data_IF_841706651205
#
_entry.id   IF_841706651205
#
_cell.length_a   1.000
_cell.length_b   1.000
_cell.length_c   1.000
_cell.angle_alpha   90.00
_cell.angle_beta   90.00
_cell.angle_gamma   90.00
#
_symmetry.space_group_name_H-M   'P 1'
#
loop_
_entity.id
_entity.type
_entity.pdbx_description
1 polymer ?
#
# COMPACT_ATOMS: atom_id res chain seq x y z
N UNK A 1 21.89 60.12 -57.42
CA UNK A 1 21.60 58.95 -57.61
C UNK A 1 22.46 58.40 -56.74
N UNK A 2 21.43 57.81 -55.60
CA UNK A 2 22.15 56.60 -55.22
C UNK A 2 22.47 55.23 -55.59
N UNK A 3 23.63 55.00 -55.75
CA UNK A 3 24.15 53.66 -56.83
C UNK A 3 23.71 53.06 -55.94
N UNK A 4 23.12 51.49 -56.33
CA UNK A 4 22.50 50.05 -55.44
C UNK A 4 24.07 49.68 -56.15
N UNK A 5 24.33 48.87 -55.34
CA UNK A 5 25.62 47.90 -55.32
C UNK A 5 24.85 46.85 -55.42
N UNK A 6 24.79 45.75 -56.13
CA UNK A 6 24.33 44.42 -56.48
C UNK A 6 25.38 43.45 -55.60
N UNK A 7 24.90 42.66 -55.09
CA UNK A 7 25.46 41.66 -54.52
C UNK A 7 26.21 40.66 -55.47
N UNK A 8 27.78 40.36 -55.26
CA UNK A 8 28.71 39.52 -55.83
C UNK A 8 28.49 37.74 -56.06
N UNK A 9 28.65 37.36 -56.99
CA UNK A 9 28.33 35.85 -56.96
C UNK A 9 29.12 34.81 -55.61
N UNK A 10 30.04 35.21 -55.24
CA UNK A 10 30.62 35.09 -54.51
C UNK A 10 30.84 35.32 -52.69
N UNK A 11 30.11 37.11 -52.52
CA UNK A 11 29.19 37.19 -51.68
C UNK A 11 27.78 36.70 -50.93
N UNK A 12 27.29 35.58 -52.08
CA UNK A 12 26.14 34.79 -52.06
C UNK A 12 26.28 33.63 -51.60
N UNK A 13 27.32 33.07 -52.71
CA UNK A 13 27.59 31.44 -52.31
C UNK A 13 28.34 31.62 -50.56
N UNK A 14 29.47 32.62 -50.68
CA UNK A 14 29.63 33.06 -48.51
C UNK A 14 28.81 32.76 -48.02
N UNK A 15 27.61 33.40 -47.78
CA UNK A 15 26.51 33.57 -46.89
C UNK A 15 25.98 32.40 -47.22
N UNK A 16 25.26 31.64 -48.30
CA UNK A 16 24.78 30.65 -47.89
C UNK A 16 25.56 29.34 -47.10
N UNK A 17 26.74 29.12 -47.28
CA UNK A 17 28.15 28.23 -46.85
C UNK A 17 27.68 28.92 -44.88
N UNK A 18 27.91 29.90 -44.84
CA UNK A 18 28.02 30.42 -43.19
C UNK A 18 26.30 30.38 -43.11
N UNK A 19 25.28 30.47 -43.37
CA UNK A 19 23.99 30.16 -42.96
C UNK A 19 23.96 29.02 -42.86
N UNK A 20 23.94 27.45 -43.95
CA UNK A 20 24.33 26.27 -43.67
C UNK A 20 24.89 25.52 -42.56
N UNK A 21 25.75 26.21 -42.01
CA UNK A 21 27.00 25.85 -40.66
C UNK A 21 25.80 26.25 -39.92
N UNK A 22 25.58 27.60 -39.62
CA UNK A 22 24.86 27.84 -38.31
C UNK A 22 23.76 27.68 -38.45
N UNK A 23 22.90 27.62 -39.35
CA UNK A 23 21.59 26.33 -38.99
C UNK A 23 21.70 24.72 -38.81
N UNK A 24 22.97 24.28 -39.43
CA UNK A 24 23.42 22.84 -38.92
C UNK A 24 23.51 22.94 -37.15
N UNK A 25 24.24 24.13 -36.64
CA UNK A 25 24.77 24.16 -35.12
C UNK A 25 23.54 24.16 -34.54
N UNK A 26 22.37 25.28 -34.61
CA UNK A 26 21.38 25.48 -34.55
C UNK A 26 20.09 24.39 -34.22
N UNK A 27 20.29 23.57 -35.06
CA UNK A 27 19.71 22.40 -35.22
C UNK A 27 19.72 21.31 -34.01
N UNK A 28 21.14 21.04 -33.82
CA UNK A 28 21.55 20.07 -32.77
C UNK A 28 21.17 20.51 -31.66
N UNK A 29 21.05 21.69 -31.37
CA UNK A 29 21.49 22.97 -30.02
C UNK A 29 19.77 22.25 -30.05
N UNK A 30 18.49 22.74 -30.84
CA UNK A 30 17.35 22.27 -30.19
C UNK A 30 16.87 21.06 -30.16
N UNK A 31 16.97 20.18 -30.94
CA UNK A 31 17.06 18.79 -30.51
C UNK A 31 17.94 18.19 -29.52
N UNK A 32 18.89 18.60 -28.99
CA UNK A 32 19.40 18.26 -27.28
C UNK A 32 18.40 19.17 -26.55
N UNK A 33 18.25 20.33 -26.66
CA UNK A 33 16.99 20.95 -25.66
C UNK A 33 15.85 20.25 -25.52
N UNK A 34 15.39 19.53 -26.74
CA UNK A 34 14.15 19.29 -26.94
C UNK A 34 14.52 17.43 -26.12
N UNK A 35 15.36 16.54 -26.65
CA UNK A 35 15.63 15.22 -25.62
C UNK A 35 15.79 15.32 -24.25
N UNK A 36 16.47 16.87 -23.69
CA UNK A 36 16.75 17.43 -22.21
C UNK A 36 15.47 17.45 -21.74
N UNK A 37 14.29 17.87 -22.66
CA UNK A 37 13.06 18.50 -22.15
C UNK A 37 12.11 17.14 -21.64
N UNK A 38 12.36 16.10 -22.94
CA UNK A 38 11.57 14.80 -22.37
C UNK A 38 11.89 13.91 -21.94
N UNK A 39 13.28 13.90 -21.33
CA UNK A 39 14.15 12.93 -20.33
C UNK A 39 13.33 13.92 -18.69
N UNK A 40 13.42 15.17 -19.05
CA UNK A 40 13.23 15.62 -17.50
C UNK A 40 11.69 15.72 -17.45
N UNK A 41 10.72 15.70 -18.00
CA UNK A 41 9.29 15.62 -17.97
C UNK A 41 9.14 14.18 -17.61
N UNK A 42 9.93 13.37 -18.40
CA UNK A 42 9.79 11.64 -18.04
C UNK A 42 9.70 11.57 -16.68
N UNK A 43 11.33 11.88 -16.03
CA UNK A 43 11.90 11.99 -14.77
C UNK A 43 10.56 12.01 -13.23
N UNK A 44 10.30 13.93 -13.99
CA UNK A 44 9.45 14.15 -12.70
C UNK A 44 7.86 13.64 -12.40
N UNK A 45 7.11 13.15 -14.04
CA UNK A 45 6.31 12.05 -14.17
C UNK A 45 6.40 10.85 -13.35
N UNK A 46 7.62 9.96 -13.00
CA UNK A 46 8.01 9.19 -12.70
C UNK A 46 7.84 9.39 -11.04
N UNK A 47 9.28 10.07 -10.72
CA UNK A 47 8.80 10.54 -9.45
C UNK A 47 7.52 11.06 -8.85
N UNK A 48 6.49 11.50 -9.37
CA UNK A 48 5.63 12.09 -8.54
C UNK A 48 4.41 10.78 -8.29
N UNK A 49 4.40 9.99 -9.49
CA UNK A 49 3.69 8.72 -9.34
C UNK A 49 4.60 7.73 -8.27
N UNK A 50 5.70 7.69 -7.90
CA UNK A 50 6.35 6.59 -7.41
C UNK A 50 5.91 7.44 -6.07
N UNK A 51 5.89 8.79 -5.57
CA UNK A 51 5.58 9.31 -4.50
C UNK A 51 4.16 8.96 -4.14
N UNK A 52 3.37 9.47 -5.23
CA UNK A 52 1.80 8.74 -4.79
C UNK A 52 1.13 7.40 -4.53
N UNK A 53 2.62 7.04 -5.41
CA UNK A 53 2.47 5.17 -4.90
C UNK A 53 2.55 4.85 -4.07
N UNK A 54 3.68 5.84 -3.00
CA UNK A 54 4.00 4.90 -1.61
C UNK A 54 3.92 5.89 -0.42
N UNK A 55 3.31 6.85 -0.59
CA UNK A 55 1.99 7.74 -0.14
C UNK A 55 0.97 6.68 0.30
N UNK A 56 0.23 5.95 -0.71
CA UNK A 56 -0.85 5.34 -0.20
C UNK A 56 -0.67 4.50 0.55
N UNK A 57 0.53 3.88 0.02
CA UNK A 57 1.07 2.29 0.68
C UNK A 57 1.53 2.69 1.90
N UNK A 58 2.09 3.34 2.26
CA UNK A 58 2.50 4.07 3.75
C UNK A 58 1.41 4.33 4.47
N UNK A 59 0.01 4.81 4.09
CA UNK A 59 -1.16 5.28 4.74
C UNK A 59 -1.54 4.29 4.93
N UNK A 60 -1.64 2.98 4.58
CA UNK A 60 -2.59 1.77 4.70
C UNK A 60 -1.22 1.13 6.08
N UNK A 61 -0.12 1.07 5.60
CA UNK A 61 1.03 0.26 6.74
C UNK A 61 0.67 0.70 8.16
N UNK A 62 0.66 2.30 7.69
CA UNK A 62 0.98 3.32 9.13
C UNK A 62 -0.52 2.81 10.30
N UNK A 63 -1.53 1.94 9.54
CA UNK A 63 -2.51 1.42 10.58
C UNK A 63 -2.47 -0.18 10.85
N UNK A 64 -1.44 -0.76 10.75
CA UNK A 64 -0.86 -2.28 10.70
C UNK A 64 -1.20 -3.07 11.71
N UNK A 65 -1.62 -3.40 11.74
CA UNK A 65 -1.22 -4.46 13.23
C UNK A 65 0.61 -5.26 13.52
N UNK A 66 0.91 -4.76 14.00
CA UNK A 66 2.57 -5.16 13.80
C UNK A 66 2.80 -6.43 13.55
N UNK A 67 2.56 -7.27 14.06
CA UNK A 67 2.55 -8.66 14.80
C UNK A 67 2.36 -9.67 13.43
N UNK A 68 1.15 -9.17 13.13
CA UNK A 68 0.21 -9.67 11.76
C UNK A 68 1.30 -9.69 10.36
N UNK A 69 1.99 -9.03 9.89
CA UNK A 69 2.76 -8.83 8.91
C UNK A 69 3.62 -9.76 8.64
N UNK A 70 2.93 -10.38 7.32
CA UNK A 70 4.09 -11.76 6.41
C UNK A 70 4.64 -10.83 5.02
N UNK A 71 5.70 -12.00 4.44
CA UNK A 71 5.77 -11.69 3.38
C UNK A 71 5.54 -13.66 2.80
N UNK A 72 4.83 -13.06 1.60
CA UNK A 72 4.14 -13.72 1.20
C UNK A 72 5.06 -14.82 -0.31
N UNK A 73 5.22 -16.01 -0.80
CA UNK A 73 5.75 -16.29 -2.07
C UNK A 73 4.84 -17.96 -2.62
N UNK A 74 5.13 -17.94 -3.34
CA UNK A 74 4.52 -19.42 -4.16
C UNK A 74 4.94 -21.01 -3.32
N UNK A 75 5.85 -20.60 -2.31
CA UNK A 75 6.07 -21.82 -1.63
C UNK A 75 5.52 -21.52 -0.23
N UNK A 76 4.56 -20.50 0.43
CA UNK A 76 3.70 -19.72 1.77
C UNK A 76 4.15 -18.81 1.96
N UNK A 77 4.49 -18.46 3.39
CA UNK A 77 4.74 -16.89 4.20
C UNK A 77 5.61 -17.25 5.25
N UNK A 78 5.78 -16.06 6.02
CA UNK A 78 6.27 -15.87 6.82
C UNK A 78 6.72 -14.53 7.48
N UNK A 79 6.67 -14.31 8.77
CA UNK A 79 6.51 -12.89 9.31
C UNK A 79 7.65 -12.15 8.68
N UNK A 80 7.57 -11.08 8.28
CA UNK A 80 8.22 -10.07 7.85
C UNK A 80 9.30 -9.95 8.36
N UNK A 81 9.42 -9.94 9.92
CA UNK A 81 10.63 -10.18 10.86
C UNK A 81 11.67 -11.14 10.46
N UNK A 82 11.63 -12.39 10.07
CA UNK A 82 12.03 -13.38 9.66
C UNK A 82 12.38 -13.53 8.83
N UNK A 83 11.75 -12.76 7.75
CA UNK A 83 12.91 -12.75 6.36
C UNK A 83 14.06 -12.45 5.91
N UNK A 84 15.10 -13.43 5.66
CA UNK A 84 16.45 -13.12 5.57
C UNK A 84 16.62 -11.81 4.12
N UNK A 85 17.75 -11.48 4.04
CA UNK A 85 17.64 -10.73 2.90
C UNK A 85 17.88 -11.12 1.36
N UNK A 86 18.22 -12.51 1.57
CA UNK A 86 18.60 -13.45 0.30
C UNK A 86 17.45 -13.60 -0.15
N UNK A 87 16.09 -14.30 0.66
CA UNK A 87 15.11 -15.03 0.35
C UNK A 87 13.89 -13.92 -0.66
N UNK A 88 14.13 -14.76 -1.49
CA UNK A 88 13.21 -13.91 -2.44
C UNK A 88 11.22 -14.34 -2.26
N UNK A 89 10.69 -12.86 -1.17
CA UNK A 89 9.35 -12.74 -1.27
C UNK A 89 8.41 -11.98 -1.81
N UNK A 90 8.19 -11.73 -2.77
CA UNK A 90 7.10 -10.61 -3.79
C UNK A 90 5.79 -10.09 -3.26
N UNK A 91 5.02 -10.67 -2.32
CA UNK A 91 4.34 -10.25 -1.69
C UNK A 91 4.29 -9.62 -0.53
N UNK A 92 3.51 -8.49 0.16
CA UNK A 92 3.70 -8.25 1.55
C UNK A 92 1.86 -8.16 1.76
N UNK A 93 1.94 -8.77 2.96
CA UNK A 93 0.61 -9.00 3.56
C UNK A 93 0.37 -8.46 4.90
N UNK A 94 -1.04 -7.86 5.52
CA UNK A 94 -0.78 -7.55 6.98
C UNK A 94 -2.33 -7.16 7.12
N UNK A 95 -2.66 -7.51 8.58
CA UNK A 95 -4.13 -7.03 9.12
C UNK A 95 -3.81 -6.02 9.71
N UNK A 96 -4.88 -4.73 8.97
CA UNK A 96 -5.18 -3.43 9.53
C UNK A 96 -5.87 -3.11 10.10
N UNK A 97 -6.15 -2.32 11.52
CA UNK A 97 -7.15 -1.75 12.38
C UNK A 97 -7.67 -0.78 11.54
N UNK A 98 -8.65 -0.78 12.13
CA UNK A 98 -10.27 0.19 11.36
C UNK A 98 -9.89 1.45 12.28
N UNK A 99 -8.65 2.63 11.57
CA UNK A 99 -8.64 3.72 11.95
C UNK A 99 -9.79 4.59 11.77
N UNK A 100 -10.31 4.63 10.77
CA UNK A 100 -11.72 5.31 10.45
C UNK A 100 -12.82 5.32 11.10
N UNK A 101 -13.29 4.23 11.51
CA UNK A 101 -14.16 3.87 13.01
C UNK A 101 -13.69 4.08 14.45
N UNK A 102 -12.17 3.91 14.35
CA UNK A 102 -11.46 4.69 15.54
C UNK A 102 -11.99 5.42 15.88
N UNK A 103 -12.16 6.92 14.69
CA UNK A 103 -12.29 7.86 14.62
C UNK A 103 -13.85 8.33 15.20
N UNK A 104 -14.75 7.49 15.11
CA UNK A 104 -15.97 7.53 15.35
C UNK A 104 -16.49 8.84 14.37
N UNK A 105 -18.32 9.40 14.43
CA UNK A 105 -18.88 10.19 13.90
C UNK A 105 -18.61 11.76 14.80
N UNK A 106 -18.39 11.50 16.62
CA UNK A 106 -18.53 12.60 16.87
C UNK A 106 -17.45 12.69 17.24
N UNK A 107 -17.58 13.00 19.08
CA UNK A 107 -16.55 13.14 20.00
C UNK A 107 -16.46 11.78 20.52
N UNK A 108 -16.87 11.71 20.93
CA UNK A 108 -16.92 9.52 21.45
C UNK A 108 -16.45 8.89 20.10
N UNK A 109 -15.15 8.12 20.61
CA UNK A 109 -14.23 7.37 19.38
C UNK A 109 -16.04 6.17 19.09
N UNK A 110 -15.98 5.56 17.68
CA UNK A 110 -16.10 4.31 17.62
C UNK A 110 -16.47 3.23 18.78
N UNK A 111 -14.59 3.13 18.68
CA UNK A 111 -13.85 1.86 19.68
C UNK A 111 -13.39 2.50 20.46
N UNK A 112 -13.00 2.25 21.66
CA UNK A 112 -12.21 2.85 22.43
C UNK A 112 -10.43 1.90 22.50
N UNK A 113 -10.71 0.90 21.75
CA UNK A 113 -9.70 0.11 22.05
C UNK A 113 -9.12 -0.51 23.75
N UNK A 114 -9.94 -0.67 24.78
CA UNK A 114 -9.61 -0.56 26.08
C UNK A 114 -10.68 -1.30 26.17
N UNK A 115 -10.80 -2.22 27.32
CA UNK A 115 -11.62 -3.18 28.13
C UNK A 115 -11.57 -3.30 29.67
N UNK A 116 -12.39 -2.99 29.81
CA UNK A 116 -12.83 -3.23 31.58
C UNK A 116 -12.83 -4.22 31.85
N UNK A 117 -12.07 -5.75 32.50
CA UNK A 117 -11.79 -6.36 33.03
C UNK A 117 -12.78 -6.89 34.27
N UNK A 118 -12.56 -6.01 34.91
CA UNK A 118 -13.71 -5.99 36.57
C UNK A 118 -15.24 -5.74 35.98
N UNK A 119 -15.46 -5.13 35.09
CA UNK A 119 -16.76 -4.90 34.81
C UNK A 119 -17.81 -5.80 34.46
N UNK A 120 -18.82 -6.18 34.64
CA UNK A 120 -19.39 -7.34 35.31
C UNK A 120 -20.00 -8.03 33.84
N UNK A 121 -19.92 -7.21 32.75
CA UNK A 121 -20.60 -7.24 31.31
C UNK A 121 -19.30 -8.08 30.41
N UNK A 122 -18.37 -7.96 31.02
CA UNK A 122 -16.83 -8.91 30.64
C UNK A 122 -17.10 -10.00 31.37
N UNK A 123 -17.53 -11.21 30.92
CA UNK A 123 -18.32 -12.38 31.03
C UNK A 123 -17.83 -13.14 30.35
N UNK A 124 -16.94 -14.17 30.20
CA UNK A 124 -17.39 -15.63 30.00
C UNK A 124 -18.28 -16.27 29.47
N UNK A 125 -19.01 -16.87 30.14
CA UNK A 125 -20.20 -17.62 30.13
C UNK A 125 -21.30 -16.76 28.39
N UNK A 126 -21.47 -15.40 29.30
CA UNK A 126 -22.07 -14.93 28.00
C UNK A 126 -21.25 -14.50 26.46
N UNK A 127 -19.97 -14.80 26.51
CA UNK A 127 -19.00 -14.25 25.73
C UNK A 127 -18.95 -12.86 25.06
N UNK A 128 -19.03 -11.75 26.37
CA UNK A 128 -19.28 -10.17 25.99
C UNK A 128 -17.89 -9.79 26.91
N UNK A 129 -17.54 -8.38 26.02
CA UNK A 129 -16.33 -7.60 26.64
C UNK A 129 -17.09 -6.61 26.74
N UNK A 130 -16.75 -5.38 27.50
CA UNK A 130 -17.02 -4.06 28.43
C UNK A 130 -15.71 -3.16 27.55
N UNK A 131 -16.22 -2.21 26.76
CA UNK A 131 -15.11 -1.80 26.28
C UNK A 131 -15.86 -0.30 26.20
N UNK A 132 -15.47 0.75 27.71
CA UNK A 132 -15.87 2.13 27.83
C UNK A 132 -15.62 2.81 27.17
N UNK A 133 -16.09 3.79 27.33
CA UNK A 133 -15.97 5.48 26.22
C UNK A 133 -16.31 4.88 24.79
N UNK A 134 -16.96 3.68 24.41
CA UNK A 134 -17.03 3.47 22.59
C UNK A 134 -18.18 3.90 22.80
N UNK A 135 -18.40 3.85 21.17
CA UNK A 135 -19.81 4.26 20.69
C UNK A 135 -19.86 3.35 19.34
N UNK A 136 -20.10 1.85 19.33
CA UNK A 136 -19.99 0.52 18.75
C UNK A 136 -20.55 1.15 17.73
N UNK A 137 -22.28 1.38 17.23
CA UNK A 137 -23.03 1.71 16.71
C UNK A 137 -22.31 2.38 15.48
N UNK A 138 -21.67 3.63 15.52
CA UNK A 138 -21.23 4.34 14.34
C UNK A 138 -19.70 3.97 14.01
N UNK A 139 -19.13 2.86 15.01
CA UNK A 139 -17.84 1.83 14.28
C UNK A 139 -18.29 0.74 13.33
N UNK A 140 -19.65 0.47 13.68
CA UNK A 140 -20.39 -0.68 12.88
C UNK A 140 -20.76 0.36 11.25
N UNK A 141 -21.45 1.45 11.80
CA UNK A 141 -21.97 1.93 10.28
C UNK A 141 -20.86 2.15 9.25
N UNK A 142 -19.60 2.91 10.02
CA UNK A 142 -18.43 3.35 9.32
C UNK A 142 -17.48 1.89 8.81
N UNK A 143 -17.35 1.05 9.27
CA UNK A 143 -16.89 -0.23 8.91
C UNK A 143 -18.00 -0.93 7.21
N UNK A 144 -19.46 -0.89 7.85
CA UNK A 144 -20.72 -1.40 6.73
C UNK A 144 -20.05 -0.41 5.79
N UNK A 145 -20.40 1.14 5.90
CA UNK A 145 -20.34 2.23 4.33
C UNK A 145 -18.89 1.93 3.73
N UNK A 146 -17.92 1.74 4.22
CA UNK A 146 -16.52 1.39 4.22
C UNK A 146 -16.15 0.03 2.59
N UNK A 147 -16.83 -0.50 3.78
CA UNK A 147 -17.24 -2.22 2.90
C UNK A 147 -17.77 -1.97 2.22
N UNK A 148 -19.16 -1.40 1.68
CA UNK A 148 -20.27 -1.85 1.17
C UNK A 148 -21.15 -3.13 1.45
N UNK A 149 -21.02 -2.89 2.83
CA UNK A 149 -21.69 -3.67 3.30
C UNK A 149 -21.40 -5.21 3.14
N UNK A 150 -20.02 -5.77 2.86
CA UNK A 150 -19.52 -6.95 2.61
C UNK A 150 -19.38 -7.60 4.04
N UNK A 151 -18.40 -6.30 5.27
CA UNK A 151 -18.37 -7.01 6.42
C UNK A 151 -20.38 -6.26 7.05
N UNK A 152 -20.49 -6.77 7.67
CA UNK A 152 -21.87 -6.77 8.56
C UNK A 152 -22.22 -6.98 9.93
N UNK A 153 -21.26 -7.90 10.39
CA UNK A 153 -21.15 -8.12 11.98
C UNK A 153 -22.19 -8.93 12.27
N UNK A 154 -22.75 -9.28 11.18
CA UNK A 154 -23.67 -10.94 11.30
C UNK A 154 -23.36 -12.18 10.53
N UNK A 155 -22.24 -12.40 9.81
CA UNK A 155 -22.12 -13.31 8.52
C UNK A 155 -20.16 -13.27 8.78
N UNK A 156 -20.25 -11.99 7.77
CA UNK A 156 -19.04 -11.65 7.60
C UNK A 156 -18.30 -10.41 8.76
N UNK A 157 -17.84 -11.30 9.71
CA UNK A 157 -17.43 -10.52 11.22
C UNK A 157 -16.56 -9.83 11.08
N UNK A 158 -16.21 -8.37 11.79
CA UNK A 158 -14.64 -8.05 11.74
C UNK A 158 -14.28 -8.51 13.03
N UNK A 159 -12.91 -8.80 13.39
CA UNK A 159 -12.18 -9.05 14.74
C UNK A 159 -11.70 -8.37 15.22
N UNK A 160 -11.58 -8.40 16.65
CA UNK A 160 -10.48 -7.80 18.02
C UNK A 160 -9.40 -9.03 17.86
N UNK A 161 -8.30 -8.18 17.88
CA UNK A 161 -6.81 -8.81 18.37
C UNK A 161 -6.21 -7.88 19.22
N UNK A 162 -5.80 -8.23 20.60
CA UNK A 162 -5.08 -8.19 21.55
C UNK A 162 -4.11 -7.98 21.12
N UNK A 163 -3.45 -6.20 21.82
CA UNK A 163 -2.17 -5.65 22.22
C UNK A 163 -0.96 -6.43 22.84
N UNK A 164 -1.14 -6.77 24.07
CA UNK A 164 -0.32 -7.58 24.97
C UNK A 164 0.18 -9.19 25.00
N UNK A 165 -0.74 -9.79 23.70
CA UNK A 165 0.01 -11.16 24.09
C UNK A 165 1.26 -11.92 23.41
N UNK A 166 1.67 -11.93 24.52
CA UNK A 166 3.41 -12.00 24.57
C UNK A 166 4.16 -13.53 23.94
N UNK A 167 3.15 -14.44 22.93
CA UNK A 167 3.83 -15.21 22.36
C UNK A 167 2.64 -15.37 20.76
N UNK A 168 2.88 -15.04 19.91
CA UNK A 168 2.62 -15.01 18.24
C UNK A 168 2.94 -15.38 17.86
N UNK A 169 2.40 -17.00 17.08
CA UNK A 169 2.86 -17.40 16.09
C UNK A 169 1.52 -16.85 15.46
N UNK A 170 2.67 -16.65 13.83
CA UNK A 170 2.21 -15.59 13.20
C UNK A 170 1.14 -16.93 11.81
N UNK A 171 1.41 -17.91 12.39
CA UNK A 171 0.22 -19.00 11.64
C UNK A 171 -1.39 -18.71 12.09
N UNK A 172 -1.23 -18.20 13.40
CA UNK A 172 -2.34 -18.03 14.36
C UNK A 172 -3.55 -17.32 14.08
N UNK A 173 -2.76 -16.19 12.73
CA UNK A 173 -4.30 -15.06 12.81
C UNK A 173 -5.42 -15.67 11.44
N UNK A 174 -4.87 -17.07 10.78
CA UNK A 174 -6.13 -17.87 10.32
C UNK A 174 -5.51 -17.42 8.68
N UNK A 175 -3.98 -16.98 8.49
CA UNK A 175 -3.83 -16.69 6.93
C UNK A 175 -3.50 -18.28 6.19
N UNK A 176 -4.34 -18.53 4.83
CA UNK A 176 -4.37 -19.62 4.16
C UNK A 176 -5.65 -19.80 4.90
N UNK A 177 -6.57 -19.91 5.70
CA UNK A 177 -7.68 -20.70 6.34
C UNK A 177 -6.69 -21.33 7.29
N UNK A 178 -5.54 -21.32 7.73
CA UNK A 178 -5.26 -21.67 9.12
C UNK A 178 -5.70 -21.71 10.14
N UNK A 179 -4.76 -21.28 10.95
CA UNK A 179 -5.72 -21.61 12.75
C UNK A 179 -5.60 -20.43 12.95
N UNK A 180 -6.76 -19.80 13.62
CA UNK A 180 -6.90 -18.54 13.94
C UNK A 180 -7.20 -18.69 15.68
N UNK A 181 -6.12 -18.45 16.39
CA UNK A 181 -6.59 -17.97 17.96
C UNK A 181 -6.08 -16.48 18.50
N UNK A 182 -5.78 -15.61 17.22
CA UNK A 182 -5.76 -14.11 18.09
C UNK A 182 -6.73 -13.19 17.41
N UNK A 183 -7.71 -13.30 16.19
CA UNK A 183 -8.58 -12.73 15.83
C UNK A 183 -9.88 -13.41 15.90
N UNK A 184 -10.70 -12.69 17.16
CA UNK A 184 -11.34 -13.08 17.67
C UNK A 184 -12.89 -12.27 17.15
N UNK A 185 -13.70 -12.65 15.93
CA UNK A 185 -14.93 -12.43 15.63
C UNK A 185 -15.81 -11.73 16.45
N UNK A 186 -16.23 -10.30 16.24
CA UNK A 186 -17.08 -10.25 17.52
C UNK A 186 -18.68 -9.48 16.23
N UNK A 187 -19.80 -9.04 17.15
CA UNK A 187 -20.14 -8.86 16.89
C UNK A 187 -21.01 -7.58 17.95
N UNK A 188 -21.94 -6.14 17.94
CA UNK A 188 -21.92 -5.28 18.49
C UNK A 188 -23.44 -5.79 19.39
N UNK A 189 -23.59 -6.15 20.63
CA UNK A 189 -24.31 -5.71 21.55
C UNK A 189 -24.93 -4.92 21.98
N UNK A 190 -24.02 -3.63 22.45
CA UNK A 190 -24.98 -2.33 22.55
C UNK A 190 -23.67 -0.92 22.36
N UNK A 191 -23.34 0.22 22.80
CA UNK A 191 -22.55 0.97 22.34
C UNK A 191 -21.31 0.32 23.07
N UNK A 192 -21.17 0.44 24.26
CA UNK A 192 -20.11 -0.22 24.85
C UNK A 192 -20.12 -1.86 24.98
N UNK A 193 -20.48 -2.47 24.08
CA UNK A 193 -20.84 -4.00 24.70
C UNK A 193 -20.62 -4.81 23.58
N UNK A 194 -19.49 -5.40 23.46
CA UNK A 194 -19.06 -6.71 22.01
C UNK A 194 -19.31 -7.96 22.72
N UNK A 195 -19.36 -8.60 21.28
CA UNK A 195 -19.86 -9.90 22.01
C UNK A 195 -18.93 -10.75 21.14
N UNK A 196 -18.28 -12.00 21.42
CA UNK A 196 -17.62 -12.52 20.49
C UNK A 196 -18.14 -14.20 20.27
N UNK A 197 -17.70 -14.63 18.92
CA UNK A 197 -18.02 -15.84 18.85
C UNK A 197 -17.63 -17.05 19.55
N UNK A 198 -16.04 -16.81 20.08
CA UNK A 198 -15.22 -17.26 20.63
C UNK A 198 -14.66 -16.96 21.73
N UNK A 199 -14.65 -17.04 23.15
CA UNK A 199 -14.02 -16.56 24.41
C UNK A 199 -13.01 -17.16 24.56
N UNK A 200 -12.05 -15.90 24.32
CA UNK A 200 -10.47 -16.09 24.71
C UNK A 200 -9.82 -16.77 26.13
N UNK A 201 -9.32 -17.86 26.42
CA UNK A 201 -8.24 -18.10 27.13
C UNK A 201 -7.71 -17.16 28.25
N UNK A 202 -7.57 -16.26 27.46
CA UNK A 202 -6.96 -14.71 28.27
C UNK A 202 -7.66 -13.58 27.14
N UNK A 203 -8.35 -12.43 28.34
CA UNK A 203 -8.57 -11.29 28.11
C UNK A 203 -7.88 -10.20 28.47
N UNK A 204 -7.24 -9.45 27.66
CA UNK A 204 -6.44 -8.40 28.07
C UNK A 204 -6.94 -6.89 27.59
N UNK A 205 -6.40 -5.99 28.47
CA UNK A 205 -6.87 -4.32 28.38
C UNK A 205 -6.91 -3.84 27.16
N UNK A 206 -5.67 -4.05 26.36
CA UNK A 206 -6.24 -3.40 24.74
C UNK A 206 -6.47 -3.92 23.79
N UNK A 207 -7.13 -3.44 22.89
CA UNK A 207 -7.46 -4.26 21.38
C UNK A 207 -7.24 -3.19 20.32
N UNK A 208 -7.22 -3.96 19.18
CA UNK A 208 -7.68 -3.25 17.74
C UNK A 208 -8.53 -4.06 17.57
N UNK A 209 -9.61 -2.99 16.78
CA UNK A 209 -10.67 -3.61 16.03
C UNK A 209 -10.48 -3.89 14.70
N UNK A 210 -10.26 -4.89 13.57
CA UNK A 210 -10.03 -5.12 12.76
C UNK A 210 -11.17 -5.42 11.72
N UNK A 211 -10.97 -5.23 10.26
CA UNK A 211 -12.36 -5.33 9.27
C UNK A 211 -11.43 -6.14 8.00
N UNK A 212 -10.37 -5.80 7.84
CA UNK A 212 -9.85 -6.23 6.53
C UNK A 212 -8.46 -6.36 6.64
N UNK A 213 -8.09 -7.30 6.13
CA UNK A 213 -6.39 -7.45 5.91
C UNK A 213 -6.02 -6.67 4.32
N UNK A 214 -4.58 -5.98 4.13
CA UNK A 214 -4.43 -6.20 2.96
C UNK A 214 -3.34 -6.83 2.28
N UNK A 215 -2.90 -6.90 1.06
CA UNK A 215 -1.70 -6.94 0.28
C UNK A 215 -1.22 -6.44 -0.85
N UNK A 216 0.12 -6.09 -1.03
CA UNK A 216 0.79 -6.06 -2.23
C UNK A 216 1.43 -6.80 -2.79
N UNK A 217 0.92 -6.72 -4.10
CA UNK A 217 1.26 -7.80 -4.72
C UNK A 217 1.74 -7.46 -6.12
N UNK A 218 2.77 -7.85 -6.91
CA UNK A 218 2.98 -7.94 -8.20
C UNK A 218 2.18 -9.08 -9.13
N UNK A 219 1.90 -8.56 -9.78
CA UNK A 219 0.79 -8.96 -11.12
C UNK A 219 1.14 -8.67 -12.57
N UNK A 220 0.86 -9.35 -13.72
CA UNK A 220 0.67 -9.28 -15.20
C UNK A 220 2.87 -8.81 -15.58
N UNK A 221 3.84 -9.89 -14.40
CA UNK A 221 4.87 -9.34 -14.71
C UNK A 221 5.47 -9.89 -16.50
N UNK A 222 6.32 -8.96 -17.28
CA UNK A 222 6.40 -9.03 -18.29
C UNK A 222 8.25 -8.93 -18.30
N UNK A 223 9.12 -8.79 -19.18
CA UNK A 223 10.78 -8.26 -19.39
C UNK A 223 10.57 -7.75 -20.51
N UNK A 224 11.01 -6.30 -20.42
CA UNK A 224 11.02 -5.23 -21.61
C UNK A 224 12.65 -5.15 -21.76
N UNK A 225 13.36 -5.03 -22.43
CA UNK A 225 14.69 -4.52 -23.02
C UNK A 225 15.27 -4.88 -21.39
N UNK A 226 15.30 -6.44 -20.84
CA UNK A 226 15.99 -6.83 -19.61
C UNK A 226 15.54 -6.24 -18.15
N UNK A 227 14.80 -5.24 -18.31
CA UNK A 227 14.13 -5.11 -17.27
C UNK A 227 12.43 -5.60 -16.93
N UNK A 228 12.48 -5.81 -15.74
CA UNK A 228 11.02 -6.43 -14.89
C UNK A 228 10.56 -5.03 -15.40
N UNK A 229 8.96 -5.78 -15.67
CA UNK A 229 7.83 -4.81 -15.85
C UNK A 229 6.55 -5.43 -15.60
N UNK A 230 5.63 -4.70 -14.68
CA UNK A 230 4.94 -5.71 -13.73
C UNK A 230 4.10 -4.26 -13.34
N UNK A 231 2.84 -4.88 -12.76
CA UNK A 231 1.76 -3.98 -12.18
C UNK A 231 1.88 -4.32 -10.84
N UNK A 232 1.52 -3.12 -9.75
CA UNK A 232 1.60 -3.27 -8.31
C UNK A 232 0.57 -3.42 -8.03
N UNK A 233 -0.42 -4.35 -7.32
CA UNK A 233 -1.90 -4.24 -7.00
C UNK A 233 -1.92 -4.22 -5.70
N UNK A 234 -3.03 -3.52 -5.05
CA UNK A 234 -2.99 -3.60 -3.55
C UNK A 234 -5.34 -4.89 -3.30
N UNK A 235 -4.41 -5.54 -2.56
CA UNK A 235 -5.75 -6.46 -2.51
C UNK A 235 -6.16 -5.51 -1.09
N UNK A 236 -7.39 -5.98 -0.70
CA UNK A 236 -8.04 -5.37 0.64
C UNK A 236 -10.00 -6.18 1.10
N UNK A 237 -10.39 -5.34 1.80
CA UNK A 237 -11.62 -6.41 2.10
C UNK A 237 -11.53 -8.11 2.47
N UNK A 238 -10.52 -8.55 2.46
CA UNK A 238 -10.82 -9.94 2.87
C UNK A 238 -10.18 -10.41 4.47
N UNK A 239 -10.34 -11.38 4.76
CA UNK A 239 -10.27 -11.56 6.40
C UNK A 239 -9.78 -12.79 6.61
N UNK A 240 -8.50 -13.41 6.89
CA UNK A 240 -7.53 -14.75 7.23
C UNK A 240 -8.94 -14.77 8.18
N UNK A 241 -8.73 -14.24 8.94
CA UNK A 241 -9.90 -14.74 10.32
C UNK A 241 -10.92 -15.53 9.89
N UNK A 242 -11.55 -15.26 8.45
CA UNK A 242 -12.68 -16.10 7.98
C UNK A 242 -12.20 -17.25 7.02
N UNK A 243 -11.21 -17.52 6.97
CA UNK A 243 -10.08 -18.20 5.42
C UNK A 243 -10.11 -17.75 4.49
N UNK A 244 -10.43 -16.17 4.36
CA UNK A 244 -9.96 -15.74 3.38
C UNK A 244 -8.70 -15.28 2.92
N UNK A 245 -8.20 -15.48 1.66
CA UNK A 245 -7.23 -15.45 0.98
C UNK A 245 -7.35 -14.12 0.14
N UNK A 246 -5.76 -13.41 -0.47
CA UNK A 246 -6.03 -11.94 -1.05
C UNK A 246 -6.64 -11.89 -2.50
N UNK A 247 -6.96 -13.49 -3.01
CA UNK A 247 -7.61 -13.53 -4.00
C UNK A 247 -9.11 -13.51 -3.92
N UNK A 248 -9.95 -13.49 -2.78
CA UNK A 248 -10.98 -13.18 -2.32
C UNK A 248 -11.66 -12.10 -1.72
N UNK A 249 -10.69 -11.39 -1.85
CA UNK A 249 -10.70 -10.15 -1.88
C UNK A 249 -10.98 -8.73 -2.95
N UNK A 250 -11.09 -7.32 -2.53
CA UNK A 250 -10.80 -6.86 -4.00
C UNK A 250 -9.92 -6.33 -4.29
N UNK A 251 -9.37 -6.08 -5.45
CA UNK A 251 -8.25 -4.89 -6.18
C UNK A 251 -8.01 -3.88 -6.85
N UNK A 252 -6.99 -3.14 -6.44
CA UNK A 252 -6.96 -1.54 -7.30
C UNK A 252 -4.94 -2.13 -7.56
N UNK A 253 -5.44 -1.66 -8.82
CA UNK A 253 -3.70 -1.09 -9.25
C UNK A 253 -3.22 0.06 -8.70
N UNK A 254 -1.97 0.10 -7.60
CA UNK A 254 -1.36 1.29 -7.27
C UNK A 254 -0.35 1.57 -7.98
N UNK A 255 0.41 0.87 -8.75
CA UNK A 255 0.96 1.72 -9.55
C UNK A 255 1.31 0.45 -11.03
N UNK A 256 1.87 1.18 -11.87
CA UNK A 256 1.71 0.50 -13.30
C UNK A 256 3.76 0.58 -13.87
N UNK A 257 4.40 0.05 -14.85
CA UNK A 257 5.44 -0.18 -14.88
C UNK A 257 6.32 0.01 -13.81
N UNK A 258 6.12 -0.90 -12.92
CA UNK A 258 7.03 -1.09 -11.69
C UNK A 258 7.85 -2.21 -12.23
N UNK A 259 9.38 -2.19 -11.96
CA UNK A 259 10.81 -2.43 -12.66
C UNK A 259 11.25 -3.22 -11.00
N UNK A 260 10.82 -2.48 -9.95
CA UNK A 260 11.63 -3.21 -8.65
C UNK A 260 10.37 -2.95 -7.44
N UNK A 261 10.21 -3.50 -6.72
CA UNK A 261 9.46 -3.40 -5.64
C UNK A 261 9.86 -4.47 -4.31
N UNK A 262 10.76 -3.84 -3.48
CA UNK A 262 11.37 -4.50 -2.12
C UNK A 262 10.93 -4.00 -1.16
N UNK A 263 10.66 -4.80 0.16
CA UNK A 263 9.93 -4.34 1.40
C UNK A 263 11.28 -5.19 2.53
N UNK A 264 11.32 -4.28 3.58
CA UNK A 264 12.04 -5.10 4.41
C UNK A 264 11.69 -4.38 5.87
N UNK A 265 11.48 -5.64 7.03
CA UNK A 265 11.17 -5.11 8.52
C UNK A 265 13.22 -4.93 8.94
N UNK A 266 12.73 -3.76 9.55
CA UNK A 266 14.04 -3.63 10.88
C UNK A 266 13.26 -3.07 12.14
N UNK A 267 13.46 -3.90 13.09
CA UNK A 267 12.82 -3.61 14.30
C UNK A 267 10.64 -3.24 14.33
N UNK A 268 10.54 -2.14 14.72
CA UNK A 268 9.31 -2.13 14.55
C UNK A 268 8.76 -1.15 12.88
N UNK A 269 10.07 -0.72 12.41
CA UNK A 269 9.87 -0.11 11.02
C UNK A 269 9.46 -1.55 9.45
N UNK A 270 8.87 -0.78 8.61
CA UNK A 270 9.22 -1.12 7.47
C UNK A 270 9.61 -0.17 6.53
N UNK A 271 10.57 -1.01 5.65
CA UNK A 271 11.67 0.11 4.67
C UNK A 271 10.41 -0.32 3.45
N UNK A 272 10.37 0.33 2.79
CA UNK A 272 9.96 -0.04 0.96
C UNK A 272 10.74 0.79 0.31
N UNK A 273 11.12 0.19 -0.62
CA UNK A 273 11.74 0.78 -2.27
C UNK A 273 10.39 0.42 -3.39
N UNK A 274 10.20 1.39 -4.40
CA UNK A 274 9.75 1.10 -5.29
C UNK A 274 10.21 1.93 -6.50
N UNK A 275 10.37 1.30 -7.47
CA UNK A 275 11.09 1.44 -9.13
C UNK A 275 10.01 1.65 -10.29
N UNK A 276 9.72 2.72 -10.44
CA UNK A 276 9.25 2.64 -11.60
C UNK A 276 9.84 3.27 -12.93
N UNK A 277 9.47 2.93 -14.11
CA UNK A 277 9.90 3.14 -15.41
C UNK A 277 8.94 3.24 -16.65
N UNK A 278 9.65 4.44 -17.39
CA UNK A 278 8.52 4.95 -18.53
C UNK A 278 7.74 4.02 -19.79
N UNK A 279 8.47 3.13 -19.66
CA UNK A 279 8.18 2.40 -21.02
C UNK A 279 8.16 2.66 -21.65
N UNK A 280 9.02 3.10 -22.32
CA UNK A 280 9.69 3.97 -23.67
C UNK A 280 8.07 5.01 -24.25
N UNK A 281 7.17 5.63 -23.14
CA UNK A 281 6.37 6.84 -23.69
C UNK A 281 7.03 8.12 -23.37
N UNK A 282 8.47 8.38 -23.04
CA UNK A 282 8.91 9.61 -23.49
C UNK A 282 9.21 9.59 -24.67
N UNK A 283 9.30 8.44 -25.58
CA UNK A 283 10.07 8.76 -27.23
C UNK A 283 11.13 8.52 -27.18
N UNK A 284 12.24 8.31 -26.12
CA UNK A 284 12.94 8.39 -26.30
C UNK A 284 13.72 6.52 -26.62
N UNK A 285 15.31 6.41 -26.71
CA UNK A 285 15.74 5.15 -26.92
C UNK A 285 15.56 4.78 -25.73
N UNK A 286 16.19 5.26 -25.17
CA UNK A 286 16.47 4.53 -22.95
C UNK A 286 15.19 4.21 -22.43
N UNK A 287 15.28 3.37 -22.27
CA UNK A 287 13.60 3.62 -20.41
C UNK A 287 14.50 4.52 -19.17
N UNK A 288 13.73 5.45 -19.13
CA UNK A 288 13.84 5.80 -17.75
C UNK A 288 13.73 5.50 -16.53
N UNK A 289 14.29 5.09 -15.80
CA UNK A 289 13.76 4.87 -13.97
C UNK A 289 13.86 5.31 -13.26
N UNK A 290 12.90 5.66 -12.54
CA UNK A 290 12.73 6.52 -10.86
C UNK A 290 12.82 5.63 -10.17
N UNK A 291 13.70 5.77 -8.96
CA UNK A 291 13.19 4.81 -7.79
C UNK A 291 13.04 5.55 -6.69
N UNK A 292 12.35 5.58 -5.72
CA UNK A 292 12.20 6.32 -3.86
C UNK A 292 12.18 5.07 -3.13
N UNK A 293 12.70 5.37 -1.56
CA UNK A 293 12.56 4.67 -0.77
C UNK A 293 11.43 5.57 0.30
N UNK A 294 10.80 4.85 1.17
CA UNK A 294 10.27 5.31 1.98
C UNK A 294 9.99 4.32 3.50
N UNK A 295 10.48 4.64 4.65
CA UNK A 295 10.41 4.27 6.24
C UNK A 295 8.92 4.69 6.77
N UNK A 296 8.40 3.79 7.13
CA UNK A 296 7.45 3.75 7.70
C UNK A 296 7.54 2.89 9.20
N UNK A 297 6.79 3.67 10.23
CA UNK A 297 6.96 3.89 11.61
C UNK A 297 5.45 2.69 12.66
#
# INVERSE_FOLDING_TARGET
>A
MRKKSGFTMVELVMVIIVLGIVASIGADIISNLYTNYLRTRAVNRLQTQTEIALEQIAKRLQYRIKDSVIARNNAGFKSLASVAVNENYKTLEWIGYSNESLRGEGKTPGWSGFIDLDHNSTNEPAKTIFTPGSKLSDAKEIIEALTYDTVDFAIKKPAIIFKEKSTFEIDEYGWDGGVNEHAFKISVEDDETLKLDDFPDEVFEHYYLAHTAYALQPSNAVVLDNIEDFELKLHYNYQPWHGEDLDDGDEAIIAKHVSLFRFKQDGDMIRLKLCLHDNKESGLEDIIVACKERVIY
#
